data_IF_154682435971
#
_entry.id   IF_154682435971
#
_cell.length_a   1.000
_cell.length_b   1.000
_cell.length_c   1.000
_cell.angle_alpha   90.00
_cell.angle_beta   90.00
_cell.angle_gamma   90.00
#
_symmetry.space_group_name_H-M   'P 1'
#
loop_
_entity.id
_entity.type
_entity.pdbx_description
1 polymer ?
#
# COMPACT_ATOMS: atom_id res chain seq x y z
N UNK A 1 24.97 4.07 -2.87
CA UNK A 1 23.80 3.23 -2.67
C UNK A 1 23.71 2.01 -1.83
N UNK A 2 23.52 1.51 -1.25
CA UNK A 2 23.89 0.11 -0.58
C UNK A 2 22.29 -0.37 -1.81
N UNK A 3 22.94 -1.43 -2.70
CA UNK A 3 21.53 -2.18 -3.16
C UNK A 3 20.62 -2.71 -2.11
N UNK A 4 19.84 -2.53 -2.15
CA UNK A 4 18.32 -3.31 -1.84
C UNK A 4 17.01 -4.26 -1.89
N UNK A 5 17.37 -5.43 -1.93
CA UNK A 5 16.65 -6.20 -2.43
C UNK A 5 14.89 -6.81 -2.10
N UNK A 6 14.39 -7.02 -2.56
CA UNK A 6 12.83 -7.62 -2.49
C UNK A 6 12.67 -8.89 -3.51
N UNK A 7 12.58 -10.02 -2.16
CA UNK A 7 11.77 -11.04 -2.92
C UNK A 7 10.06 -11.15 -3.17
N UNK A 8 9.29 -11.60 -3.79
CA UNK A 8 7.99 -11.82 -3.59
C UNK A 8 8.13 -13.70 -3.61
N UNK A 9 7.22 -14.02 -3.10
CA UNK A 9 7.16 -15.84 -3.19
C UNK A 9 5.38 -16.05 -3.46
N UNK A 10 5.30 -16.24 -4.64
CA UNK A 10 4.19 -16.89 -4.88
C UNK A 10 4.50 -18.09 -4.78
N UNK A 11 3.12 -18.79 -3.59
CA UNK A 11 2.87 -19.97 -3.71
C UNK A 11 1.73 -20.50 -3.49
N UNK A 12 1.24 -21.67 -3.55
CA UNK A 12 0.04 -22.24 -3.61
C UNK A 12 -0.21 -22.23 -2.03
N UNK A 13 -1.69 -21.73 -2.07
CA UNK A 13 -2.33 -20.98 -0.48
C UNK A 13 -3.45 -22.52 -0.33
N UNK A 14 -3.27 -23.08 0.27
CA UNK A 14 -4.59 -24.23 0.99
C UNK A 14 -5.36 -23.26 1.93
N UNK A 15 -6.37 -23.73 1.98
CA UNK A 15 -7.65 -23.34 2.30
C UNK A 15 -8.16 -24.00 3.78
N UNK A 16 -7.96 -25.37 3.67
CA UNK A 16 -8.34 -25.64 5.19
C UNK A 16 -7.38 -26.34 6.01
N UNK A 17 -5.82 -26.13 5.52
CA UNK A 17 -4.69 -26.27 6.50
C UNK A 17 -3.82 -25.43 6.45
N UNK A 18 -3.05 -24.55 7.60
CA UNK A 18 -2.43 -23.90 7.45
C UNK A 18 -1.16 -23.98 6.36
N UNK A 19 -0.69 -23.02 6.19
CA UNK A 19 0.41 -23.00 5.62
C UNK A 19 2.01 -22.30 6.22
N UNK A 20 1.74 -22.23 7.14
CA UNK A 20 3.03 -21.82 8.07
C UNK A 20 3.96 -22.35 7.65
N UNK A 21 4.41 -23.19 7.89
CA UNK A 21 5.55 -24.55 7.88
C UNK A 21 6.23 -24.14 6.32
N UNK A 22 5.25 -24.67 5.22
CA UNK A 22 5.46 -24.54 3.66
C UNK A 22 6.08 -22.96 3.53
N UNK A 23 5.43 -22.01 4.04
CA UNK A 23 5.87 -20.50 4.01
C UNK A 23 7.61 -20.37 4.39
N UNK A 24 8.15 -20.79 5.36
CA UNK A 24 9.32 -21.00 6.09
C UNK A 24 10.05 -22.06 5.14
N UNK A 25 9.71 -23.06 4.84
CA UNK A 25 10.47 -23.49 3.82
C UNK A 25 10.97 -22.94 2.54
N UNK A 26 9.73 -21.95 2.32
CA UNK A 26 10.42 -21.07 0.91
C UNK A 26 10.93 -20.21 1.06
N UNK A 27 10.87 -19.65 2.48
CA UNK A 27 11.91 -18.36 2.95
C UNK A 27 13.10 -18.99 3.06
N UNK A 28 13.36 -20.32 3.53
CA UNK A 28 14.21 -20.66 3.82
C UNK A 28 15.19 -21.23 2.77
N UNK A 29 14.48 -22.05 1.55
CA UNK A 29 14.72 -22.11 0.23
C UNK A 29 15.29 -20.67 -0.53
N UNK A 30 14.54 -19.73 -0.76
CA UNK A 30 14.36 -18.26 -1.25
C UNK A 30 16.02 -18.03 -0.39
N UNK A 31 16.30 -17.84 0.76
CA UNK A 31 17.76 -17.06 1.26
C UNK A 31 19.03 -18.03 0.75
N UNK A 32 18.42 -19.34 0.55
CA UNK A 32 19.82 -20.17 0.38
C UNK A 32 20.14 -20.17 -0.96
N UNK A 33 18.75 -19.38 -2.34
CA UNK A 33 19.72 -19.44 -3.30
C UNK A 33 20.05 -18.01 -3.46
N UNK A 34 19.49 -17.13 -3.07
CA UNK A 34 19.67 -15.68 -3.26
C UNK A 34 20.10 -15.14 -1.67
N UNK A 35 20.83 -15.21 -1.33
CA UNK A 35 21.41 -14.95 0.20
C UNK A 35 21.91 -13.29 0.59
N UNK A 36 21.54 -12.29 -1.02
CA UNK A 36 21.36 -10.78 -1.20
C UNK A 36 20.27 -10.34 -0.91
N UNK A 37 18.82 -10.88 -0.42
CA UNK A 37 17.53 -10.60 -0.72
C UNK A 37 17.70 -10.09 1.11
N UNK A 38 16.98 -8.92 1.07
CA UNK A 38 16.78 -7.57 2.02
C UNK A 38 15.89 -7.89 3.16
N UNK A 39 14.15 -7.93 1.96
CA UNK A 39 13.14 -7.96 2.45
C UNK A 39 12.73 -9.24 1.48
N UNK A 40 11.48 -9.80 2.04
CA UNK A 40 10.45 -10.78 1.75
C UNK A 40 8.73 -10.55 1.79
N UNK A 41 8.35 -10.57 0.69
CA UNK A 41 6.93 -10.35 0.83
C UNK A 41 6.07 -11.84 0.13
N UNK A 42 5.36 -12.36 1.21
CA UNK A 42 4.19 -13.49 0.60
C UNK A 42 2.73 -12.36 0.16
N UNK A 43 1.77 -14.05 -0.30
CA UNK A 43 0.42 -13.07 -0.59
C UNK A 43 -0.49 -12.86 0.56
N UNK A 44 -1.54 -12.17 0.38
CA UNK A 44 -2.36 -11.75 1.32
C UNK A 44 -3.34 -13.27 1.34
N UNK A 45 -3.47 -13.46 2.74
CA UNK A 45 -4.37 -14.60 3.83
C UNK A 45 -3.08 -15.75 3.16
N UNK A 46 -2.03 -15.97 3.36
CA UNK A 46 -1.08 -16.91 2.69
C UNK A 46 -0.87 -17.69 3.80
N UNK A 47 -0.76 -17.17 5.28
CA UNK A 47 -1.18 -18.38 6.36
C UNK A 47 -2.05 -19.25 6.52
N UNK A 48 -3.10 -18.75 6.45
CA UNK A 48 -4.29 -19.71 7.16
C UNK A 48 -5.40 -19.76 5.56
N UNK A 49 -5.33 -19.43 4.27
CA UNK A 49 -6.25 -19.23 3.72
C UNK A 49 -7.42 -18.36 3.72
N UNK A 50 -8.06 -17.99 2.81
CA UNK A 50 -9.50 -17.53 2.76
C UNK A 50 -10.49 -17.15 3.52
N UNK A 51 -10.78 -18.23 4.17
CA UNK A 51 -11.58 -19.20 5.04
C UNK A 51 -11.85 -18.10 6.71
N UNK A 52 -12.11 -17.03 6.67
CA UNK A 52 -12.39 -16.30 8.05
C UNK A 52 -12.98 -17.15 9.67
N UNK A 53 -13.36 -18.38 9.30
CA UNK A 53 -13.29 -19.24 10.69
C UNK A 53 -11.90 -19.41 11.06
N UNK A 54 -10.96 -19.34 10.10
CA UNK A 54 -9.57 -19.55 10.85
C UNK A 54 -8.76 -18.32 11.10
N UNK A 55 -9.49 -17.23 11.38
CA UNK A 55 -9.21 -15.92 12.19
C UNK A 55 -8.57 -16.83 13.47
N UNK A 56 -7.31 -15.54 13.74
CA UNK A 56 -6.38 -15.71 15.00
C UNK A 56 -6.14 -14.79 16.21
N UNK A 57 -6.12 -14.59 17.49
CA UNK A 57 -5.74 -13.64 18.10
C UNK A 57 -4.62 -12.75 17.81
N UNK A 58 -4.52 -11.76 18.06
CA UNK A 58 -3.72 -10.48 17.41
C UNK A 58 -2.23 -11.37 17.78
N UNK A 59 -1.68 -11.78 19.15
CA UNK A 59 -0.75 -12.42 19.20
C UNK A 59 -1.01 -14.36 19.47
N UNK A 60 -0.35 -15.14 18.25
CA UNK A 60 -0.31 -16.36 17.79
C UNK A 60 1.02 -17.12 17.51
N UNK A 61 1.12 -18.28 17.15
CA UNK A 61 2.52 -19.19 16.81
C UNK A 61 2.82 -18.81 15.31
N UNK A 62 1.79 -18.46 14.96
CA UNK A 62 2.35 -18.42 13.46
C UNK A 62 3.51 -16.95 13.39
N UNK A 63 3.07 -16.07 14.40
CA UNK A 63 3.57 -14.42 14.07
C UNK A 63 5.18 -14.77 14.81
N UNK A 64 5.00 -15.69 15.79
CA UNK A 64 6.46 -16.24 16.67
C UNK A 64 7.35 -17.08 15.61
N UNK A 65 6.86 -17.85 14.73
CA UNK A 65 7.86 -18.43 13.74
C UNK A 65 7.90 -16.93 12.65
N UNK A 66 7.31 -16.49 11.90
CA UNK A 66 7.39 -15.49 11.63
C UNK A 66 8.68 -14.35 11.68
N UNK A 67 8.78 -13.73 13.25
CA UNK A 67 9.01 -13.26 13.77
C UNK A 67 11.02 -14.41 14.03
N UNK A 68 11.05 -15.20 14.59
CA UNK A 68 12.17 -16.13 14.46
C UNK A 68 13.05 -16.80 13.25
N UNK A 69 12.14 -16.47 11.82
CA UNK A 69 12.29 -16.69 10.62
C UNK A 69 13.02 -15.22 10.06
N UNK A 70 12.74 -13.96 10.49
CA UNK A 70 13.31 -12.76 9.99
C UNK A 70 14.50 -12.52 10.96
N UNK A 71 15.02 -12.96 12.19
CA UNK A 71 15.92 -13.01 13.11
C UNK A 71 17.14 -14.10 12.56
N UNK A 72 16.60 -15.27 12.02
CA UNK A 72 17.41 -16.35 11.47
C UNK A 72 18.11 -15.52 10.47
N UNK A 73 16.94 -15.32 9.15
CA UNK A 73 17.72 -14.38 7.87
C UNK A 73 17.87 -12.92 7.97
N UNK A 74 17.49 -12.89 8.66
CA UNK A 74 18.45 -10.81 9.26
C UNK A 74 17.31 -10.23 7.83
N UNK A 75 16.33 -10.54 7.50
CA UNK A 75 15.69 -10.15 6.49
C UNK A 75 14.05 -8.69 7.18
N UNK A 76 14.16 -8.16 6.54
CA UNK A 76 12.68 -7.63 6.58
C UNK A 76 11.29 -8.82 5.90
N UNK A 77 10.33 -9.15 6.89
CA UNK A 77 9.27 -9.75 6.69
C UNK A 77 7.96 -9.53 6.57
N UNK A 78 6.85 -9.61 5.38
CA UNK A 78 5.74 -9.35 5.47
C UNK A 78 5.56 -10.89 4.74
N UNK A 79 4.87 -11.49 5.97
CA UNK A 79 4.12 -12.72 5.71
C UNK A 79 2.72 -12.75 4.94
N UNK A 80 2.87 -11.49 4.07
CA UNK A 80 1.33 -11.39 3.67
C UNK A 80 0.45 -10.84 4.63
N UNK A 81 -1.11 -11.42 4.88
CA UNK A 81 -2.21 -10.95 5.96
C UNK A 81 -2.50 -12.46 6.35
N UNK A 82 -3.41 -12.27 7.57
CA UNK A 82 -4.46 -13.04 8.31
C UNK A 82 -5.16 -12.72 8.45
N UNK A 83 -6.67 -13.31 8.91
CA UNK A 83 -7.66 -13.29 9.51
C UNK A 83 -7.46 -12.90 11.30
N UNK A 84 -7.40 -11.87 11.96
CA UNK A 84 -6.78 -11.59 13.28
C UNK A 84 -8.61 -10.79 13.66
N UNK A 85 -8.91 -11.81 14.93
CA UNK A 85 -10.00 -11.33 15.86
C UNK A 85 -9.28 -10.07 16.24
N UNK A 86 -10.35 -9.23 16.66
CA UNK A 86 -9.93 -7.88 17.57
C UNK A 86 -10.30 -8.28 19.05
N UNK A 87 -9.61 -8.90 20.30
CA UNK A 87 -10.17 -8.76 21.72
C UNK A 87 -11.00 -8.12 21.98
N UNK A 88 -10.95 -6.42 21.66
CA UNK A 88 -11.92 -5.40 21.96
C UNK A 88 -13.32 -5.40 21.49
N UNK A 89 -13.39 -5.30 20.07
CA UNK A 89 -14.82 -5.22 19.61
C UNK A 89 -15.33 -6.92 19.08
N UNK A 90 -14.57 -7.78 18.92
CA UNK A 90 -14.86 -9.22 18.76
C UNK A 90 -14.86 -9.13 17.30
N UNK A 91 -14.34 -8.36 16.26
CA UNK A 91 -14.59 -8.32 15.16
C UNK A 91 -13.42 -8.89 14.56
N UNK A 92 -13.34 -9.70 12.98
CA UNK A 92 -12.09 -9.79 12.26
C UNK A 92 -11.73 -9.28 11.18
N UNK A 93 -10.50 -8.92 11.32
CA UNK A 93 -9.90 -7.96 10.26
C UNK A 93 -9.22 -8.71 9.38
N UNK A 94 -8.87 -8.43 7.94
CA UNK A 94 -7.59 -8.84 7.37
C UNK A 94 -6.22 -8.42 7.45
N UNK A 95 -5.38 -8.56 7.94
CA UNK A 95 -4.20 -8.06 9.24
C UNK A 95 -3.09 -8.07 8.53
N UNK A 96 -2.07 -7.80 7.40
CA UNK A 96 -1.06 -7.70 7.88
C UNK A 96 0.11 -7.19 8.35
N UNK A 97 1.42 -7.85 8.85
CA UNK A 97 2.05 -7.32 9.74
C UNK A 97 3.73 -6.92 9.24
N UNK A 98 4.52 -6.12 9.21
CA UNK A 98 6.06 -6.02 9.15
C UNK A 98 6.77 -6.01 10.02
N UNK A 99 8.03 -7.04 9.95
CA UNK A 99 8.56 -7.83 10.43
C UNK A 99 10.19 -6.86 10.04
N UNK A 100 10.79 -6.59 11.38
CA UNK A 100 12.25 -6.30 10.89
C UNK A 100 13.03 -7.36 11.09
N UNK A 101 14.33 -7.25 10.42
CA UNK A 101 15.58 -8.13 10.87
C UNK A 101 15.76 -8.77 12.01
N UNK A 102 15.30 -8.14 13.61
CA UNK A 102 15.60 -7.95 14.68
C UNK A 102 14.35 -9.18 15.42
N UNK A 103 13.44 -9.28 14.30
CA UNK A 103 12.14 -10.00 14.90
C UNK A 103 10.83 -9.30 15.57
N UNK A 104 11.16 -8.06 15.12
CA UNK A 104 10.00 -6.90 16.19
C UNK A 104 8.59 -6.49 14.92
N UNK A 105 8.00 -6.99 15.57
CA UNK A 105 6.62 -6.41 14.70
C UNK A 105 6.40 -4.84 14.69
N UNK A 106 6.46 -4.39 14.09
CA UNK A 106 7.04 -2.79 13.45
C UNK A 106 5.76 -1.83 13.31
N UNK A 107 5.18 -2.54 12.88
CA UNK A 107 3.25 -2.02 12.09
C UNK A 107 2.47 -3.53 11.55
N UNK A 108 1.35 -3.31 12.57
CA UNK A 108 0.06 -3.87 11.98
C UNK A 108 -0.80 -3.19 11.07
N UNK A 109 -1.55 -3.67 10.03
CA UNK A 109 -1.79 -3.01 9.27
C UNK A 109 -3.44 -3.86 9.10
N UNK A 110 -4.60 -3.82 9.43
CA UNK A 110 -5.80 -4.11 8.92
C UNK A 110 -6.31 -3.14 7.34
N UNK A 111 -6.77 -4.24 6.69
CA UNK A 111 -6.88 -3.77 5.26
C UNK A 111 -8.67 -3.09 5.53
N UNK A 112 -8.24 -1.90 4.46
CA UNK A 112 -9.19 -0.76 4.63
C UNK A 112 -10.01 -0.57 3.96
N UNK A 113 -10.35 -1.22 2.67
CA UNK A 113 -10.96 -1.53 2.02
C UNK A 113 -11.06 -3.47 1.83
N UNK A 114 -12.14 -4.13 2.83
CA UNK A 114 -12.71 -5.13 2.79
C UNK A 114 -13.03 -5.37 1.52
N UNK A 115 -12.82 -6.56 0.33
CA UNK A 115 -13.45 -6.80 -0.93
C UNK A 115 -15.27 -6.83 -0.78
N UNK A 116 -15.77 -6.15 -0.61
CA UNK A 116 -17.25 -6.21 -0.19
C UNK A 116 -17.76 -6.04 -1.60
N UNK A 117 -18.92 -7.05 -2.02
CA UNK A 117 -19.65 -7.90 -1.01
C UNK A 117 -19.11 -8.77 -0.61
N UNK A 118 -18.20 -9.34 -1.19
CA UNK A 118 -17.32 -11.00 -0.74
C UNK A 118 -17.06 -10.92 0.93
N UNK A 119 -16.11 -10.20 1.30
CA UNK A 119 -15.56 -10.23 2.47
C UNK A 119 -16.90 -9.23 3.39
N UNK A 120 -18.08 -10.06 3.36
CA UNK A 120 -19.17 -9.08 3.94
C UNK A 120 -18.97 -9.51 5.36
N UNK A 121 -18.33 -10.34 6.35
CA UNK A 121 -18.23 -10.16 7.74
C UNK A 121 -16.90 -10.13 8.29
N UNK A 122 -15.78 -9.21 7.41
CA UNK A 122 -14.62 -8.49 7.65
C UNK A 122 -14.56 -6.90 7.88
N UNK A 123 -14.28 -6.67 9.18
CA UNK A 123 -14.12 -5.18 8.81
C UNK A 123 -12.58 -4.64 8.78
N UNK A 124 -13.45 -2.89 8.44
CA UNK A 124 -12.63 -2.55 8.09
C UNK A 124 -11.41 -1.87 8.91
N UNK A 125 -10.17 -1.87 8.41
CA UNK A 125 -8.73 -0.85 9.33
C UNK A 125 -9.36 0.54 8.73
N UNK A 126 -8.24 1.54 9.37
CA UNK A 126 -8.42 2.66 9.16
C UNK A 126 -7.27 3.58 9.39
N UNK A 127 -6.07 2.63 9.77
CA UNK A 127 -5.26 3.38 9.46
C UNK A 127 -4.00 3.15 8.29
N UNK A 128 -3.40 4.15 8.00
CA UNK A 128 -2.52 4.15 7.47
C UNK A 128 -1.21 3.26 7.16
N UNK A 129 -0.88 2.21 6.84
CA UNK A 129 0.59 1.85 7.33
C UNK A 129 2.09 2.22 6.19
N UNK A 130 3.05 2.72 6.99
CA UNK A 130 3.74 3.57 6.45
C UNK A 130 4.97 3.29 7.29
N UNK A 131 6.03 3.16 7.06
CA UNK A 131 7.41 2.68 7.82
C UNK A 131 8.73 3.32 6.59
N UNK A 132 9.92 3.55 7.80
CA UNK A 132 11.25 3.72 7.31
C UNK A 132 12.32 2.33 7.09
N UNK A 133 12.44 2.07 5.67
CA UNK A 133 13.82 0.82 6.34
C UNK A 133 14.85 1.94 6.24
N UNK A 134 16.42 1.76 7.24
CA UNK A 134 17.29 2.45 7.07
C UNK A 134 18.31 2.39 6.30
N UNK A 135 18.78 3.64 5.84
CA UNK A 135 19.59 4.07 4.99
C UNK A 135 18.72 3.15 3.64
N UNK A 136 17.51 3.33 3.30
CA UNK A 136 16.95 2.77 2.24
C UNK A 136 16.31 3.36 1.62
N UNK A 137 14.91 3.94 2.59
CA UNK A 137 13.96 4.55 2.01
C UNK A 137 12.70 4.22 2.39
N UNK A 138 11.48 5.12 2.14
CA UNK A 138 10.27 4.61 2.86
C UNK A 138 8.95 3.61 2.25
N UNK A 139 8.71 2.92 3.27
CA UNK A 139 7.32 1.96 2.79
C UNK A 139 6.75 2.50 3.01
N UNK A 140 5.25 1.37 2.09
CA UNK A 140 4.04 1.55 2.47
C UNK A 140 3.65 0.37 2.14
N UNK A 141 1.94 -0.02 2.77
CA UNK A 141 1.20 -1.48 2.83
C UNK A 141 0.25 -1.12 1.91
N UNK A 142 -0.63 -1.56 1.22
CA UNK A 142 -1.76 -2.09 1.05
C UNK A 142 -2.22 -3.49 0.91
N UNK A 143 -3.32 -3.71 0.83
CA UNK A 143 -3.85 -5.04 0.56
C UNK A 143 -4.81 -5.03 -0.40
N UNK A 144 -4.35 -5.83 -1.04
CA UNK A 144 -5.26 -6.05 -2.77
C UNK A 144 -6.23 -4.97 -2.96
N UNK A 145 -7.83 -5.24 -2.99
CA UNK A 145 -8.75 -4.68 -2.73
C UNK A 145 -8.35 -2.75 -2.47
N UNK A 146 -6.95 -2.70 -2.01
CA UNK A 146 -6.99 -1.35 -1.34
C UNK A 146 -6.54 -0.50 -2.59
N UNK A 147 -5.72 -1.20 -3.20
CA UNK A 147 -5.37 -0.58 -4.96
C UNK A 147 -6.39 -0.13 -5.26
N UNK A 148 -7.50 -0.63 -5.60
CA UNK A 148 -8.76 -0.24 -6.34
C UNK A 148 -8.85 1.08 -6.19
N UNK A 149 -8.92 1.89 -4.75
CA UNK A 149 -9.20 3.04 -4.42
C UNK A 149 -7.69 4.25 -4.69
N UNK A 150 -7.52 5.04 -5.55
CA UNK A 150 -6.49 5.95 -6.03
C UNK A 150 -5.96 6.34 -4.49
N UNK A 151 -6.71 6.70 -3.99
CA UNK A 151 -6.69 7.65 -2.78
C UNK A 151 -5.59 6.64 -1.57
N UNK A 152 -5.94 5.82 -1.58
CA UNK A 152 -5.00 4.93 -0.35
C UNK A 152 -3.93 5.34 -0.38
N UNK A 153 -3.30 4.74 -1.94
CA UNK A 153 -2.10 5.15 -2.54
C UNK A 153 -1.63 6.55 -2.50
N UNK A 154 -2.62 7.74 -3.18
CA UNK A 154 -2.36 8.65 -2.77
C UNK A 154 -1.97 9.02 -1.32
N UNK A 155 -2.33 8.90 -0.49
CA UNK A 155 -2.04 9.18 0.76
C UNK A 155 -0.65 8.65 1.18
N UNK A 156 -0.38 7.28 0.68
CA UNK A 156 0.94 7.01 1.02
C UNK A 156 1.74 7.76 0.63
N UNK A 157 1.79 7.73 -0.86
CA UNK A 157 2.73 8.43 -1.21
C UNK A 157 3.25 9.85 -1.36
N UNK A 158 1.85 10.78 -1.02
CA UNK A 158 2.36 12.12 -0.02
C UNK A 158 2.58 12.17 0.37
N UNK A 159 2.93 10.92 1.53
CA UNK A 159 3.71 11.01 3.06
C UNK A 159 5.29 10.49 2.78
N UNK A 160 5.52 10.24 1.03
CA UNK A 160 7.04 10.12 0.98
C UNK A 160 7.29 8.55 0.88
N UNK A 161 6.39 7.59 0.38
CA UNK A 161 6.20 6.25 0.23
C UNK A 161 6.91 5.77 -0.89
N UNK A 162 8.05 5.47 -1.11
CA UNK A 162 8.63 5.37 -2.44
C UNK A 162 8.33 3.74 -2.85
N UNK A 163 8.64 2.68 -2.13
CA UNK A 163 8.35 1.40 -2.47
C UNK A 163 6.21 1.21 -2.24
N UNK A 164 5.54 0.49 -2.36
CA UNK A 164 4.38 -0.10 -2.38
C UNK A 164 4.43 -1.39 -2.08
N UNK A 165 4.38 -1.97 -1.17
CA UNK A 165 4.01 -3.27 -0.61
C UNK A 165 2.63 -4.06 -0.88
N UNK A 166 2.28 -4.71 -1.64
CA UNK A 166 1.09 -5.36 -1.94
C UNK A 166 0.47 -6.90 -2.14
N UNK A 167 0.86 -7.41 -0.48
CA UNK A 167 0.00 -9.24 -0.72
C UNK A 167 -0.80 -9.20 -1.59
N UNK A 168 -1.53 -10.00 -2.20
CA UNK A 168 -2.95 -9.77 -2.95
C UNK A 168 -3.20 -11.22 -3.07
N UNK A 169 -4.91 -11.62 -2.68
CA UNK A 169 -5.70 -12.92 -3.13
C UNK A 169 -6.67 -12.48 -4.27
N UNK A 170 -6.17 -12.86 -5.37
CA UNK A 170 -7.20 -12.57 -6.65
C UNK A 170 -6.82 -13.86 -7.52
N UNK A 171 -8.16 -14.23 -7.06
CA UNK A 171 -8.28 -15.76 -7.70
C UNK A 171 -9.92 -15.77 -8.68
N UNK A 172 -10.13 -14.26 -9.31
CA UNK A 172 -11.13 -14.17 -9.83
C UNK A 172 -10.92 -13.60 -11.53
N UNK A 173 -11.70 -13.15 -12.80
CA UNK A 173 -11.48 -12.79 -13.75
C UNK A 173 -11.17 -11.58 -13.63
N UNK A 174 -10.88 -10.61 -12.08
CA UNK A 174 -10.68 -9.48 -12.33
C UNK A 174 -9.14 -9.12 -12.18
N UNK A 175 -8.27 -10.44 -12.15
CA UNK A 175 -6.65 -10.29 -12.32
C UNK A 175 -6.32 -9.50 -13.22
N UNK A 176 -7.05 -9.65 -14.52
CA UNK A 176 -6.12 -8.50 -15.58
C UNK A 176 -6.47 -7.36 -15.78
N UNK A 177 -7.40 -7.20 -14.62
CA UNK A 177 -7.70 -5.33 -14.26
C UNK A 177 -6.86 -5.18 -13.05
N UNK A 178 -6.53 -5.64 -12.21
CA UNK A 178 -5.85 -5.52 -11.14
C UNK A 178 -4.26 -5.17 -11.85
N UNK A 179 -3.91 -6.22 -12.64
CA UNK A 179 -2.52 -5.90 -13.14
C UNK A 179 -2.65 -4.37 -13.67
N UNK A 180 -3.73 -4.31 -14.55
CA UNK A 180 -3.87 -2.77 -14.99
C UNK A 180 -3.86 -1.87 -14.17
N UNK A 181 -4.29 -1.88 -13.33
CA UNK A 181 -4.22 -0.91 -12.15
C UNK A 181 -2.67 -0.83 -10.93
N UNK A 182 -2.18 -1.96 -10.83
CA UNK A 182 -1.00 -2.02 -10.36
C UNK A 182 0.22 -1.35 -11.29
N UNK A 183 0.06 -1.25 -12.67
CA UNK A 183 1.07 -0.72 -13.38
C UNK A 183 0.54 0.85 -13.54
N UNK A 184 -0.46 0.95 -13.41
CA UNK A 184 -0.64 2.58 -13.44
C UNK A 184 -0.47 3.25 -12.05
N UNK A 185 -0.75 2.58 -10.99
CA UNK A 185 -0.51 2.81 -9.72
C UNK A 185 0.81 3.51 -9.86
N UNK A 186 1.94 2.42 -9.72
CA UNK A 186 3.40 2.74 -10.22
C UNK A 186 3.34 4.30 -10.72
N UNK A 187 3.08 4.09 -11.99
CA UNK A 187 3.50 5.57 -12.49
C UNK A 187 2.85 6.75 -12.16
N UNK A 188 1.51 6.51 -11.83
CA UNK A 188 0.48 7.95 -11.30
C UNK A 188 1.52 8.26 -9.98
N UNK A 189 1.90 7.43 -9.25
CA UNK A 189 2.48 7.82 -7.64
C UNK A 189 4.07 7.54 -7.88
N UNK A 190 4.74 7.49 -8.73
CA UNK A 190 6.04 7.36 -9.10
C UNK A 190 6.49 6.79 -7.58
N UNK A 191 6.22 5.07 -7.92
CA UNK A 191 6.80 4.87 -6.78
C UNK A 191 7.05 2.88 -7.60
N UNK A 192 7.95 2.49 -6.77
CA UNK A 192 7.81 0.70 -7.03
C UNK A 192 6.04 0.36 -6.37
N UNK A 193 6.15 -0.90 -7.44
CA UNK A 193 4.83 -1.82 -6.89
C UNK A 193 5.45 -2.74 -6.84
N UNK A 194 5.14 -4.02 -5.78
CA UNK A 194 5.61 -4.83 -5.30
C UNK A 194 4.27 -5.86 -4.96
N UNK A 195 4.15 -6.35 -6.21
CA UNK A 195 2.49 -6.86 -6.03
C UNK A 195 2.87 -8.71 -6.21
N UNK A 196 2.49 -9.70 -5.00
CA UNK A 196 2.49 -10.72 -5.12
C UNK A 196 1.12 -11.53 -4.49
N UNK A 197 0.84 -12.26 -5.62
CA UNK A 197 -0.54 -12.78 -5.22
C UNK A 197 -0.18 -14.55 -5.18
N UNK A 198 -1.14 -15.06 -4.37
CA UNK A 198 -1.16 -16.63 -4.14
C UNK A 198 -1.62 -17.34 -5.21
N UNK A 199 -1.27 -18.83 -5.46
CA UNK A 199 -1.89 -20.14 -6.05
C UNK A 199 -3.30 -20.28 -5.28
N UNK A 200 -4.03 -21.13 -5.81
CA UNK A 200 -4.88 -21.92 -5.79
C UNK A 200 -5.71 -21.17 -5.44
N UNK A 201 -6.29 -21.33 -3.87
CA UNK A 201 -6.60 -20.70 -2.55
C UNK A 201 -6.99 -19.48 -2.85
N UNK A 202 -5.19 -19.21 -2.73
CA UNK A 202 -4.63 -18.22 -2.62
C UNK A 202 -4.63 -17.15 -4.07
N UNK A 203 -5.10 -17.62 -4.95
CA UNK A 203 -5.51 -16.46 -6.03
C UNK A 203 -4.75 -17.24 -7.37
N UNK A 204 -4.73 -17.09 -8.41
CA UNK A 204 -4.61 -17.56 -9.92
C UNK A 204 -2.59 -16.76 -10.22
N UNK A 205 -2.17 -16.37 -9.25
CA UNK A 205 -0.45 -16.00 -9.44
C UNK A 205 -0.79 -14.41 -10.12
N UNK A 206 0.25 -14.86 -11.17
CA UNK A 206 0.78 -13.45 -11.94
C UNK A 206 1.10 -12.26 -10.98
N UNK A 207 2.12 -12.86 -10.13
CA UNK A 207 2.50 -11.73 -9.69
C UNK A 207 3.61 -10.98 -10.02
N UNK A 208 3.81 -9.34 -9.67
CA UNK A 208 4.84 -8.64 -10.39
C UNK A 208 5.57 -7.66 -9.51
N UNK A 209 6.59 -7.19 -10.52
CA UNK A 209 7.05 -6.10 -9.80
C UNK A 209 7.50 -4.67 -11.03
N UNK A 210 6.50 -3.64 -10.94
CA UNK A 210 6.86 -2.47 -11.64
C UNK A 210 7.00 -1.57 -10.56
N UNK A 211 8.38 -0.84 -12.04
CA UNK A 211 9.22 0.42 -11.52
C UNK A 211 8.12 1.29 -11.60
N UNK A 212 8.88 3.00 -11.38
CA UNK A 212 7.76 4.13 -11.37
C UNK A 212 7.77 4.50 -12.71
N UNK A 213 8.13 3.79 -13.54
CA UNK A 213 7.99 4.34 -14.89
C UNK A 213 7.02 3.45 -16.02
N UNK A 214 6.32 2.64 -14.93
CA UNK A 214 5.02 1.47 -15.68
C UNK A 214 5.89 0.25 -15.88
N UNK A 215 7.51 0.56 -15.62
CA UNK A 215 7.84 -1.17 -16.44
C UNK A 215 7.65 -2.13 -16.05
N UNK A 216 7.16 -3.13 -16.98
CA UNK A 216 7.26 -4.65 -15.51
C UNK A 216 8.91 -5.20 -15.36
N UNK A 217 8.79 -4.95 -14.51
CA UNK A 217 10.37 -5.78 -14.41
C UNK A 217 10.47 -7.13 -13.77
N UNK A 218 9.46 -7.45 -13.71
CA UNK A 218 9.01 -9.46 -13.72
C UNK A 218 7.45 -9.49 -13.48
N UNK A 219 6.91 -10.44 -13.91
CA UNK A 219 5.65 -10.99 -13.78
C UNK A 219 5.86 -12.52 -14.24
N UNK A 220 5.52 -13.20 -12.72
CA UNK A 220 5.56 -14.53 -12.80
C UNK A 220 3.95 -15.48 -13.73
N UNK A 221 3.66 -16.55 -13.71
CA UNK A 221 2.76 -17.21 -14.54
C UNK A 221 2.16 -18.01 -13.97
N UNK A 222 1.06 -19.06 -13.87
CA UNK A 222 0.62 -19.73 -13.07
C UNK A 222 0.89 -20.58 -12.18
N UNK A 223 2.28 -20.59 -12.03
CA UNK A 223 2.93 -21.25 -11.06
C UNK A 223 3.57 -21.17 -10.18
N UNK A 224 4.32 -21.44 -8.70
CA UNK A 224 5.49 -21.30 -8.05
C UNK A 224 6.07 -20.27 -8.62
N UNK A 225 7.10 -19.42 -8.01
CA UNK A 225 8.06 -18.91 -8.25
C UNK A 225 8.10 -17.82 -6.87
N UNK A 226 9.79 -17.80 -6.72
CA UNK A 226 10.79 -16.90 -5.98
C UNK A 226 11.33 -15.88 -6.72
N UNK A 227 10.95 -14.79 -6.61
CA UNK A 227 11.66 -13.37 -7.69
C UNK A 227 12.08 -12.49 -6.88
N UNK A 228 13.44 -12.54 -6.51
CA UNK A 228 14.67 -11.60 -5.40
C UNK A 228 13.79 -10.25 -6.81
N UNK A 229 14.31 -9.32 -6.37
CA UNK A 229 14.22 -8.12 -7.40
C UNK A 229 15.48 -6.92 -6.87
N UNK A 230 16.43 -6.02 -7.04
CA UNK A 230 17.23 -4.65 -6.72
C UNK A 230 16.60 -3.74 -7.10
N UNK A 231 16.19 -3.01 -6.25
CA UNK A 231 15.29 -1.59 -6.86
C UNK A 231 16.69 -0.51 -6.45
N UNK A 232 16.19 0.32 -7.53
CA UNK A 232 16.91 1.71 -7.25
C UNK A 232 16.07 2.75 -7.41
N UNK A 233 15.80 3.21 -5.91
CA UNK A 233 15.48 4.44 -5.08
C UNK A 233 15.59 5.59 -5.45
N UNK A 234 16.83 5.77 -6.52
CA UNK A 234 17.57 7.04 -6.47
C UNK A 234 16.58 7.65 -8.00
N UNK A 235 15.64 6.46 -9.08
CA UNK A 235 14.82 6.68 -9.55
C UNK A 235 13.66 6.95 -9.23
N UNK A 236 13.11 6.86 -7.88
CA UNK A 236 11.82 7.16 -7.51
C UNK A 236 12.39 8.73 -7.08
N UNK A 237 13.29 9.53 -6.40
CA UNK A 237 13.46 10.30 -6.23
C UNK A 237 13.51 11.42 -7.38
N UNK A 238 14.62 10.91 -8.38
CA UNK A 238 15.06 11.70 -9.48
C UNK A 238 13.68 12.04 -10.23
N UNK A 239 12.77 10.90 -10.59
CA UNK A 239 11.53 10.77 -10.90
C UNK A 239 10.82 12.43 -10.45
N UNK A 240 10.41 12.00 -9.18
CA UNK A 240 9.81 13.25 -8.37
C UNK A 240 10.38 14.46 -8.42
N UNK A 241 11.44 14.43 -8.67
CA UNK A 241 12.43 15.88 -8.39
C UNK A 241 11.63 16.54 -10.09
N UNK A 242 12.59 15.86 -11.34
CA UNK A 242 12.88 16.20 -12.81
C UNK A 242 11.53 15.62 -13.91
N UNK A 243 10.91 14.79 -13.28
CA UNK A 243 9.78 14.69 -13.48
C UNK A 243 10.06 12.90 -14.27
N UNK A 244 8.54 12.17 -14.68
CA UNK A 244 9.08 10.70 -15.53
C UNK A 244 9.43 11.40 -17.06
N UNK A 245 11.27 10.34 -16.99
CA UNK A 245 11.83 10.83 -18.02
C UNK A 245 12.16 12.26 -18.34
N UNK A 246 12.02 12.99 -17.53
CA UNK A 246 12.44 14.31 -16.89
C UNK A 246 11.75 14.99 -18.42
N UNK A 247 9.80 14.38 -17.83
CA UNK A 247 8.85 15.08 -18.58
C UNK A 247 7.46 15.19 -17.54
N UNK A 248 6.77 15.14 -17.45
CA UNK A 248 5.68 15.55 -16.26
C UNK A 248 6.13 14.72 -15.33
N UNK A 249 5.40 16.18 -14.18
CA UNK A 249 5.78 15.86 -12.55
C UNK A 249 4.56 16.19 -12.46
N UNK A 250 3.82 14.80 -12.00
CA UNK A 250 2.31 14.23 -12.08
C UNK A 250 2.34 14.64 -10.13
N UNK A 251 3.26 14.06 -9.65
CA UNK A 251 2.94 14.54 -8.14
C UNK A 251 3.00 16.36 -7.76
N UNK A 252 4.25 16.79 -8.27
CA UNK A 252 4.18 18.23 -8.22
C UNK A 252 2.71 18.81 -8.83
N UNK A 253 2.31 18.69 -9.94
CA UNK A 253 0.79 19.32 -10.88
C UNK A 253 -0.11 18.66 -9.20
N UNK A 254 0.10 17.69 -9.12
CA UNK A 254 -1.15 17.50 -7.97
C UNK A 254 -0.64 17.93 -6.47
N UNK A 255 0.14 18.72 -6.00
CA UNK A 255 0.71 19.59 -4.77
C UNK A 255 0.03 21.52 -5.36
N UNK A 256 0.35 21.34 -6.29
CA UNK A 256 0.49 22.62 -6.92
C UNK A 256 -0.94 23.21 -7.63
N UNK A 257 -1.95 22.35 -7.64
CA UNK A 257 -2.72 22.02 -8.55
C UNK A 257 -3.93 23.36 -8.15
N UNK A 258 -4.58 24.03 -8.98
CA UNK A 258 -5.50 25.49 -8.43
C UNK A 258 -7.22 25.18 -8.34
N UNK A 259 -7.26 23.60 -8.17
CA UNK A 259 -8.69 23.12 -7.83
C UNK A 259 -8.17 22.18 -6.71
N UNK A 260 -9.09 22.61 -5.87
CA UNK A 260 -9.34 21.24 -4.65
C UNK A 260 -10.72 20.06 -5.22
N UNK A 261 -10.14 18.97 -4.76
CA UNK A 261 -11.20 17.78 -5.17
C UNK A 261 -12.40 17.93 -4.45
N UNK A 262 -13.67 18.84 -4.04
CA UNK A 262 -14.57 18.44 -3.29
C UNK A 262 -14.98 17.55 -2.83
N UNK A 263 -14.56 15.93 -3.68
CA UNK A 263 -14.71 14.93 -3.18
C UNK A 263 -14.04 13.89 -1.86
N UNK A 264 -12.56 14.87 -1.87
CA UNK A 264 -12.75 14.58 -0.46
C UNK A 264 -12.98 15.37 0.83
N UNK A 265 -14.35 16.13 0.70
CA UNK A 265 -15.07 16.58 1.62
C UNK A 265 -16.55 16.20 1.50
N UNK A 266 -17.10 15.08 2.62
CA UNK A 266 -18.38 14.53 2.88
C UNK A 266 -18.65 15.02 2.85
N UNK A 267 -19.08 16.54 3.13
CA UNK A 267 -20.01 17.36 3.33
C UNK A 267 -20.26 18.07 2.35
N UNK A 268 -19.53 18.09 1.16
CA UNK A 268 -19.90 18.56 -0.03
C UNK A 268 -21.05 18.21 -0.90
N UNK A 269 -21.27 17.25 -1.03
CA UNK A 269 -22.45 16.69 -1.55
C UNK A 269 -21.90 16.33 -3.08
N UNK A 270 -20.45 15.93 -3.20
CA UNK A 270 -20.06 15.36 -4.60
C UNK A 270 -20.44 14.48 -4.71
N UNK A 271 -20.35 13.35 -3.96
CA UNK A 271 -20.99 12.26 -4.24
C UNK A 271 -22.03 11.70 -4.43
N UNK A 272 -23.09 12.67 -4.21
CA UNK A 272 -24.81 12.21 -4.19
C UNK A 272 -24.91 11.23 -5.09
N UNK A 273 -24.44 11.46 -6.36
CA UNK A 273 -24.62 10.62 -7.61
C UNK A 273 -24.29 9.21 -7.13
N UNK A 274 -23.31 8.87 -6.40
CA UNK A 274 -23.05 7.26 -5.35
C UNK A 274 -24.11 6.52 -4.88
N UNK A 275 -24.85 7.61 -4.39
CA UNK A 275 -25.87 7.17 -3.31
C UNK A 275 -26.96 6.14 -4.48
N UNK A 276 -27.16 6.68 -5.70
CA UNK A 276 -28.00 6.35 -6.38
C UNK A 276 -28.15 5.07 -7.45
N UNK A 277 -26.75 4.39 -7.29
CA UNK A 277 -25.93 3.12 -7.63
C UNK A 277 -26.65 1.98 -6.68
N UNK A 278 -27.65 2.10 -5.94
CA UNK A 278 -28.16 1.02 -5.15
C UNK A 278 -27.56 0.42 -3.96
N UNK A 279 -27.48 -0.78 -3.53
CA UNK A 279 -26.99 -1.23 -2.39
C UNK A 279 -25.37 -2.13 -3.29
N UNK A 280 -24.78 -2.40 -2.10
CA UNK A 280 -23.43 -3.52 -2.01
C UNK A 280 -24.14 -4.47 -1.87
N UNK A 281 -24.54 -5.32 -3.21
CA UNK A 281 -24.78 -6.86 -3.05
C UNK A 281 -24.45 -7.45 -4.41
N UNK A 282 -23.86 -9.11 -3.87
CA UNK A 282 -23.94 -10.28 -4.29
C UNK A 282 -24.94 -10.00 -5.72
N UNK A 283 -24.63 -10.02 -6.98
CA UNK A 283 -26.13 -10.72 -7.66
C UNK A 283 -26.09 -12.01 -7.44
N UNK A 284 -27.50 -12.35 -7.79
CA UNK A 284 -28.08 -14.51 -7.58
C UNK A 284 -28.22 -14.08 -9.14
N UNK A 285 -29.27 -15.38 -9.22
CA UNK A 285 -29.40 -15.94 -10.72
C UNK A 285 -30.92 -15.15 -10.58
N UNK A 286 -31.20 -14.47 -11.74
CA UNK A 286 -32.40 -13.78 -12.20
C UNK A 286 -32.34 -12.16 -11.87
N UNK A 287 -31.04 -11.89 -10.81
CA UNK A 287 -30.85 -10.58 -10.74
C UNK A 287 -31.11 -9.49 -12.13
N UNK A 288 -31.77 -8.27 -11.64
CA UNK A 288 -32.38 -7.99 -12.83
C UNK A 288 -31.62 -5.78 -12.69
N UNK A 289 -31.21 -5.86 -11.57
CA UNK A 289 -30.25 -4.65 -11.31
C UNK A 289 -29.28 -4.27 -12.69
N UNK A 290 -29.07 -3.18 -13.18
CA UNK A 290 -28.48 -2.59 -13.92
C UNK A 290 -29.10 -3.39 -15.23
N UNK A 291 -30.38 -3.72 -15.45
CA UNK A 291 -31.18 -3.59 -16.69
C UNK A 291 -31.52 -2.75 -16.94
N UNK A 292 -32.14 -1.50 -16.03
CA UNK A 292 -32.79 -0.45 -16.52
C UNK A 292 -31.99 0.46 -17.29
N UNK A 293 -32.44 1.08 -18.58
CA UNK A 293 -32.12 1.52 -19.54
C UNK A 293 -31.84 3.23 -18.96
N UNK A 294 -32.47 3.98 -17.89
CA UNK A 294 -32.46 5.05 -17.21
C UNK A 294 -31.31 5.42 -16.95
N UNK A 295 -30.37 6.24 -17.11
CA UNK A 295 -28.89 6.39 -16.75
C UNK A 295 -28.80 6.56 -15.43
N UNK A 296 -28.16 6.37 -14.59
CA UNK A 296 -27.98 6.54 -12.71
C UNK A 296 -28.20 7.88 -12.70
N UNK A 297 -27.44 8.79 -13.78
CA UNK A 297 -27.31 10.68 -13.43
C UNK A 297 -28.33 10.98 -14.05
N UNK A 298 -29.70 10.62 -14.15
CA UNK A 298 -30.62 11.13 -14.54
C UNK A 298 -31.53 11.17 -13.44
N UNK A 299 -31.30 10.33 -11.94
CA UNK A 299 -31.63 10.84 -11.12
C UNK A 299 -31.29 11.74 -10.14
N UNK A 300 -30.01 12.23 -10.01
CA UNK A 300 -29.13 13.46 -9.65
C UNK A 300 -29.74 14.61 -10.31
N UNK A 301 -30.28 15.84 -9.64
CA UNK A 301 -30.60 17.44 -10.49
C UNK A 301 -28.76 17.45 -10.74
N UNK A 302 -28.44 17.75 -11.82
CA UNK A 302 -27.00 18.49 -12.34
C UNK A 302 -26.86 20.16 -11.14
N UNK A 303 -26.52 19.87 -10.34
CA UNK A 303 -25.94 21.34 -9.87
C UNK A 303 -24.52 21.20 -10.25
N UNK A 304 -24.74 22.90 -11.08
CA UNK A 304 -23.21 23.07 -11.35
C UNK A 304 -22.26 23.67 -9.70
N UNK A 305 -21.48 23.65 -10.18
CA UNK A 305 -20.32 24.25 -9.11
C UNK A 305 -20.77 25.92 -9.12
N UNK A 306 -19.74 26.79 -8.25
CA UNK A 306 -20.15 27.45 -7.94
C UNK A 306 -20.19 29.03 -8.90
N UNK A 307 -20.09 28.38 -10.01
CA UNK A 307 -20.63 29.97 -10.89
C UNK A 307 -21.61 29.69 -11.70
N UNK A 308 -22.42 28.72 -10.93
CA UNK A 308 -24.18 29.30 -11.52
C UNK A 308 -24.59 29.32 -12.67
N UNK A 309 -25.11 28.05 -13.16
CA UNK A 309 -26.33 28.45 -14.16
C UNK A 309 -27.28 27.32 -14.54
N UNK A 310 -28.41 27.28 -14.55
CA UNK A 310 -29.56 26.40 -14.52
C UNK A 310 -29.95 25.09 -13.18
N UNK A 311 -30.78 24.87 -12.40
CA UNK A 311 -31.17 23.97 -11.87
C UNK A 311 -32.48 23.00 -12.94
N UNK A 312 -32.42 22.09 -13.13
CA UNK A 312 -33.72 21.14 -13.59
C UNK A 312 -34.29 20.42 -12.12
N UNK A 313 -35.50 19.96 -11.70
CA UNK A 313 -36.25 19.61 -10.42
C UNK A 313 -35.75 18.10 -10.74
N UNK A 314 -34.76 17.40 -9.53
CA UNK A 314 -34.63 16.08 -9.48
C UNK A 314 -35.60 15.47 -8.27
N UNK A 315 -35.95 14.55 -8.58
CA UNK A 315 -36.94 13.49 -7.43
C UNK A 315 -36.15 13.10 -6.79
N UNK A 316 -36.66 13.02 -5.59
CA UNK A 316 -35.76 12.38 -4.41
C UNK A 316 -36.03 11.12 -3.31
N UNK A 317 -35.22 10.21 -3.95
CA UNK A 317 -36.00 8.84 -3.38
C UNK A 317 -34.87 8.00 -1.90
N UNK A 318 -34.97 7.71 -1.00
CA UNK A 318 -34.35 6.82 -0.29
C UNK A 318 -34.15 5.61 -0.19
N UNK A 319 -32.45 5.40 -0.79
CA UNK A 319 -32.02 3.62 -0.83
C UNK A 319 -31.64 3.10 0.58
N UNK A 320 -32.13 2.56 1.66
CA UNK A 320 -31.89 1.83 2.75
C UNK A 320 -30.44 1.19 2.57
N UNK A 321 -29.76 1.24 3.47
CA UNK A 321 -28.30 0.62 3.34
C UNK A 321 -28.32 -0.64 3.44
N UNK A 322 -27.58 -1.57 2.86
CA UNK A 322 -27.97 -3.29 2.65
C UNK A 322 -26.68 -4.08 3.89
N UNK A 323 -25.79 -2.82 4.42
CA UNK A 323 -25.03 -3.23 5.58
C UNK A 323 -25.21 -2.07 6.57
N UNK A 324 -24.98 -2.56 8.17
CA UNK A 324 -24.82 -1.74 9.40
C UNK A 324 -23.88 -0.61 8.99
N UNK A 325 -24.12 1.18 8.53
CA UNK A 325 -23.41 1.94 8.61
C UNK A 325 -22.30 1.60 9.86
N UNK A 326 -21.11 1.66 9.53
CA UNK A 326 -20.13 1.77 10.45
C UNK A 326 -19.63 2.79 11.37
N UNK A 327 -19.74 3.34 12.06
CA UNK A 327 -19.38 4.70 12.35
C UNK A 327 -17.96 5.07 12.28
N UNK A 328 -17.53 6.18 11.84
CA UNK A 328 -16.02 6.34 10.78
C UNK A 328 -15.27 6.70 12.48
N UNK A 329 -14.62 5.89 12.48
CA UNK A 329 -13.55 6.26 14.14
C UNK A 329 -13.09 7.64 14.06
N UNK A 330 -12.84 8.47 12.72
CA UNK A 330 -12.04 9.53 12.36
C UNK A 330 -13.02 10.77 11.62
N UNK A 331 -13.79 11.49 12.39
CA UNK A 331 -15.34 12.50 11.29
C UNK A 331 -14.64 13.77 10.98
N UNK A 332 -12.94 13.96 11.11
CA UNK A 332 -12.37 14.57 10.07
C UNK A 332 -11.61 14.20 8.78
N UNK A 333 -11.49 12.70 8.68
CA UNK A 333 -10.34 12.14 7.70
C UNK A 333 -11.19 13.11 6.10
N UNK A 334 -10.06 13.68 5.46
CA UNK A 334 -10.81 13.98 4.12
C UNK A 334 -10.75 15.99 4.38
N UNK A 335 -10.97 16.11 5.57
CA UNK A 335 -11.55 17.54 5.89
C UNK A 335 -9.91 18.39 5.98
N UNK A 336 -9.32 19.27 4.69
CA UNK A 336 -8.37 20.21 5.17
C UNK A 336 -8.71 21.20 5.98
N UNK A 337 -8.47 21.50 7.07
CA UNK A 337 -8.55 22.33 7.38
C UNK A 337 -7.27 23.31 7.12
N UNK A 338 -8.13 24.43 6.77
CA UNK A 338 -7.29 25.79 6.70
C UNK A 338 -6.32 25.88 7.84
N UNK A 339 -4.92 25.23 7.59
CA UNK A 339 -4.26 25.38 8.62
C UNK A 339 -3.56 27.15 8.37
N UNK A 340 -4.10 28.04 9.38
CA UNK A 340 -3.85 29.93 9.31
C UNK A 340 -2.01 29.36 9.21
N UNK A 341 -1.68 30.40 8.10
CA UNK A 341 -0.11 30.43 7.54
C UNK A 341 0.61 30.19 9.08
N UNK A 342 1.55 29.27 10.17
CA UNK A 342 2.23 29.80 10.80
C UNK A 342 3.36 30.48 9.75
N UNK A 343 3.58 31.64 9.83
CA UNK A 343 4.50 32.43 9.37
C UNK A 343 6.22 31.70 9.82
N UNK A 344 6.61 30.79 9.10
CA UNK A 344 7.87 30.75 8.65
C UNK A 344 8.84 32.02 9.28
N UNK A 345 8.97 31.87 10.29
CA UNK A 345 9.91 32.88 10.84
C UNK A 345 11.25 32.68 10.03
N UNK A 346 12.02 33.91 9.35
CA UNK A 346 12.96 33.50 8.04
C UNK A 346 14.38 32.92 9.18
N UNK A 347 15.06 31.83 8.34
CA UNK A 347 16.07 31.58 8.94
C UNK A 347 16.90 32.46 9.08
N UNK A 348 18.26 32.71 10.03
CA UNK A 348 18.84 33.49 10.26
C UNK A 348 19.89 33.26 9.09
N UNK A 349 20.44 34.65 8.31
CA UNK A 349 21.50 34.51 7.31
C UNK A 349 22.81 34.11 7.96
N UNK A 350 23.21 32.92 7.55
CA UNK A 350 24.72 32.91 7.79
C UNK A 350 25.65 33.34 7.22
N UNK A 351 26.49 34.09 8.80
CA UNK A 351 27.45 35.01 8.15
C UNK A 351 29.10 34.54 7.29
N UNK A 352 29.47 35.46 6.32
CA UNK A 352 30.16 34.77 5.56
C UNK A 352 31.33 33.92 6.10
N UNK A 353 31.88 33.12 5.76
CA UNK A 353 33.06 32.80 5.49
C UNK A 353 34.38 32.86 5.64
N UNK A 354 35.21 33.78 6.38
CA UNK A 354 36.27 34.23 6.34
C UNK A 354 37.68 33.80 5.53
N UNK A 355 38.50 34.01 4.45
CA UNK A 355 39.69 33.04 3.96
C UNK A 355 40.33 32.64 4.40
N UNK A 356 40.74 31.27 4.09
CA UNK A 356 42.01 31.19 4.55
C UNK A 356 43.45 31.42 3.93
N UNK A 357 44.19 31.93 4.78
CA UNK A 357 45.35 32.38 4.35
C UNK A 357 46.43 30.79 4.26
N UNK A 358 46.79 31.44 2.78
CA UNK A 358 47.61 29.72 2.43
C UNK A 358 49.39 30.28 2.88
N UNK A 359 49.20 28.38 3.73
CA UNK A 359 50.42 27.58 3.67
C UNK A 359 52.05 28.23 4.80
N UNK A 360 52.28 27.17 5.58
CA UNK A 360 53.34 26.75 5.66
C UNK A 360 53.84 25.30 6.02
N UNK A 361 54.63 24.69 5.15
CA UNK A 361 55.20 23.04 5.26
C UNK A 361 56.19 23.12 6.46
N UNK A 362 56.38 22.96 7.12
CA UNK A 362 57.56 22.18 7.73
C UNK A 362 57.28 21.27 9.09
N UNK A 363 57.21 19.89 8.88
CA UNK A 363 58.67 19.12 8.30
C UNK A 363 58.46 17.89 9.14
N UNK A 364 59.21 16.54 8.83
CA UNK A 364 59.53 15.36 9.15
C UNK A 364 60.19 15.69 10.53
N UNK A 365 59.85 14.86 11.58
CA UNK A 365 60.98 14.23 12.39
C UNK A 365 60.05 12.54 13.05
N UNK A 366 61.08 11.45 12.24
CA UNK A 366 61.16 10.16 12.75
C UNK A 366 61.80 10.12 14.52
N UNK A 367 61.23 9.16 15.39
CA UNK A 367 62.56 8.43 15.89
C UNK A 367 61.61 7.75 17.06
N UNK A 368 61.25 6.73 16.70
CA UNK A 368 61.27 4.89 17.67
C UNK A 368 62.36 5.33 18.74
N UNK A 369 62.18 4.55 19.89
CA UNK A 369 62.90 3.89 20.80
C UNK A 369 62.48 3.70 22.65
N UNK A 370 61.87 2.14 22.65
CA UNK A 370 62.19 1.47 23.78
C UNK A 370 62.37 2.11 25.32
N UNK A 371 61.76 0.96 26.10
CA UNK A 371 62.15 0.66 27.14
C UNK A 371 61.46 2.05 28.09
N UNK A 372 60.71 0.97 29.51
CA UNK A 372 60.79 1.80 30.87
C UNK A 372 59.76 0.95 31.56
#
# INVERSE_FOLDING_TARGET
MTPFAIAGVQMYVNALVPNVDGMIQRLDILMTRFPWTQMVLFSELAAYGPLDQYSLPPENEALEKFQAAAVKHGVWLIPGSMFITDPEDGRIYNTSVVINPQGEIIRRYAKMFPFRPYEAGVAAGTDFCIFDVPDVGRFGLSICYDMWFPETTRQLTSQGVEVLLHPVLTGTTDRDAELAIARATAVQFQCYVIDVNGLGAGGVGKSCVIDPTSQVLHQSAGQEDMFPIEIDLDMVRRQRETGMKGLGQVLKSFRDRSTDFSVYDRASGTDEYLKTLGPLAIPHKGTKAGLDMMAPAMRVPYTPDAAGQDSLPGYAFKVPPAFPEEPLPNPSAGTAAPVESATLAAAPVAAPIPPVKAGILTGTTDTDTSSG
#
